data_IF_012260625833
#
_entry.id   IF_012260625833
#
_cell.length_a   1.000
_cell.length_b   1.000
_cell.length_c   1.000
_cell.angle_alpha   90.00
_cell.angle_beta   90.00
_cell.angle_gamma   90.00
#
_symmetry.space_group_name_H-M   'P 1'
#
loop_
_entity.id
_entity.type
_entity.pdbx_description
1 polymer ?
#
# COMPACT_ATOMS: atom_id res chain seq x y z
N UNK A 1 -13.90 20.18 -4.16
CA UNK A 1 -13.49 18.52 -3.31
C UNK A 1 -12.30 17.83 -3.97
N UNK A 2 -12.83 17.29 -5.01
CA UNK A 2 -12.05 16.09 -5.52
C UNK A 2 -10.20 16.62 -5.79
N UNK A 3 -10.56 17.50 -6.25
CA UNK A 3 -8.86 18.45 -6.71
C UNK A 3 -7.67 18.39 -5.48
N UNK A 4 -8.51 18.51 -4.56
CA UNK A 4 -6.99 17.95 -3.45
C UNK A 4 -7.46 16.79 -2.38
N UNK A 5 -8.29 15.66 -2.89
CA UNK A 5 -7.51 14.52 -2.42
C UNK A 5 -6.78 13.73 -3.43
N UNK A 6 -6.72 14.26 -4.27
CA UNK A 6 -6.17 13.09 -5.62
C UNK A 6 -4.49 13.70 -4.77
N UNK A 7 -4.30 14.66 -4.86
CA UNK A 7 -2.77 15.07 -4.18
C UNK A 7 -2.57 14.73 -2.95
N UNK A 8 -3.49 15.01 -2.11
CA UNK A 8 -3.17 14.44 -1.14
C UNK A 8 -3.08 12.39 -0.79
N UNK A 9 -3.91 12.07 -1.52
CA UNK A 9 -3.70 10.29 -1.17
C UNK A 9 -2.55 10.28 -2.06
N UNK A 10 -2.23 10.73 -3.48
CA UNK A 10 -0.54 10.37 -3.54
C UNK A 10 0.18 9.93 -2.38
N UNK A 11 0.28 12.10 -2.00
CA UNK A 11 1.56 11.90 -1.31
C UNK A 11 1.43 10.94 0.35
N UNK A 12 0.14 10.14 0.24
CA UNK A 12 0.18 9.41 1.39
C UNK A 12 0.19 8.60 1.08
N UNK A 13 0.51 8.13 -0.12
CA UNK A 13 0.66 6.41 -0.03
C UNK A 13 2.42 6.77 -0.60
N UNK A 14 2.96 7.56 -1.11
CA UNK A 14 4.33 8.33 -1.55
C UNK A 14 4.75 8.06 0.22
N UNK A 15 4.50 8.51 1.33
CA UNK A 15 5.29 9.02 2.54
C UNK A 15 4.29 7.26 3.34
N UNK A 16 3.88 6.36 2.78
CA UNK A 16 3.43 5.18 3.30
C UNK A 16 4.63 3.92 2.42
N UNK A 17 4.83 4.33 1.75
CA UNK A 17 6.20 3.65 1.06
C UNK A 17 7.41 4.05 1.47
N UNK A 18 7.65 5.18 2.03
CA UNK A 18 8.81 5.70 2.70
C UNK A 18 8.92 5.15 4.06
N UNK A 19 8.36 4.83 4.73
CA UNK A 19 7.74 4.45 5.72
C UNK A 19 8.23 3.22 5.75
N UNK A 20 7.36 2.45 4.60
CA UNK A 20 7.33 1.02 4.14
C UNK A 20 9.33 0.28 4.21
N UNK A 21 9.85 1.71 3.33
CA UNK A 21 11.17 1.12 3.48
C UNK A 21 12.07 1.36 4.85
N UNK A 22 12.06 2.04 5.79
CA UNK A 22 12.49 2.08 7.06
C UNK A 22 12.52 0.92 7.48
N UNK A 23 11.49 -0.09 7.38
CA UNK A 23 11.16 -1.36 8.36
C UNK A 23 12.52 -1.54 8.01
N UNK A 24 12.50 -1.90 6.35
CA UNK A 24 13.79 -2.84 5.88
C UNK A 24 15.14 -2.56 6.35
N UNK A 25 15.84 -1.17 6.91
CA UNK A 25 16.53 -0.98 7.82
C UNK A 25 16.18 -1.52 9.61
N UNK A 26 15.45 -1.75 9.74
CA UNK A 26 15.33 -2.24 11.17
C UNK A 26 15.65 -4.06 11.49
N UNK A 27 15.40 -4.60 9.89
CA UNK A 27 16.17 -5.74 9.81
C UNK A 27 17.08 -6.20 9.67
N UNK A 28 18.30 -5.45 9.77
CA UNK A 28 19.92 -5.57 9.55
C UNK A 28 20.03 -6.23 8.22
N UNK A 29 19.96 -6.26 7.08
CA UNK A 29 20.23 -6.79 5.95
C UNK A 29 21.49 -7.33 5.92
N UNK A 30 21.95 -8.35 5.76
CA UNK A 30 23.05 -9.14 5.13
C UNK A 30 23.60 -7.92 4.15
N UNK A 31 23.30 -7.36 3.04
CA UNK A 31 24.24 -6.70 2.44
C UNK A 31 23.07 -5.56 1.82
N UNK A 32 23.72 -4.97 0.72
CA UNK A 32 23.27 -4.02 0.09
C UNK A 32 22.06 -4.16 -0.85
N UNK A 33 22.34 -5.66 -1.50
CA UNK A 33 21.28 -5.68 -2.47
C UNK A 33 20.33 -6.79 -1.75
N UNK A 34 20.12 -7.23 -0.34
CA UNK A 34 19.15 -7.96 0.17
C UNK A 34 18.43 -6.59 0.55
N UNK A 35 19.36 -5.17 1.32
CA UNK A 35 18.17 -4.11 1.27
C UNK A 35 17.55 -3.62 0.07
N UNK A 36 17.84 -3.18 -1.03
CA UNK A 36 17.67 -3.15 -2.29
C UNK A 36 16.51 -4.55 -2.71
N UNK A 37 16.96 -5.31 -2.64
CA UNK A 37 15.48 -6.30 -2.98
C UNK A 37 14.28 -6.11 -2.24
N UNK A 38 14.06 -6.05 -0.94
CA UNK A 38 13.01 -6.03 0.06
C UNK A 38 12.70 -4.32 -0.42
N UNK A 39 13.24 -3.46 0.02
CA UNK A 39 12.78 -2.19 -0.34
C UNK A 39 11.95 -2.07 -1.59
N UNK A 40 12.44 -2.31 -2.89
CA UNK A 40 11.68 -2.76 -4.31
C UNK A 40 10.46 -3.43 -4.12
N UNK A 41 10.72 -4.36 -3.52
CA UNK A 41 9.78 -5.62 -2.99
C UNK A 41 8.60 -4.91 -2.54
N UNK A 42 8.97 -4.33 -1.49
CA UNK A 42 7.73 -3.56 -0.62
C UNK A 42 7.41 -2.12 -0.96
N UNK A 43 7.63 -1.72 -2.35
CA UNK A 43 7.26 -0.29 -3.36
C UNK A 43 6.33 -0.86 -3.95
N UNK A 44 6.79 -2.08 -4.38
CA UNK A 44 5.57 -2.54 -5.36
C UNK A 44 4.02 -2.31 -5.68
N UNK A 45 3.52 -2.54 -4.18
CA UNK A 45 2.15 -2.47 -4.11
C UNK A 45 2.04 -1.07 -4.42
N UNK A 46 1.99 -0.16 -3.62
CA UNK A 46 2.01 1.14 -3.65
C UNK A 46 2.23 1.76 -4.83
N UNK A 47 3.34 1.55 -5.51
CA UNK A 47 3.27 1.57 -7.08
C UNK A 47 2.17 1.33 -8.01
N UNK A 48 1.71 0.01 -7.65
CA UNK A 48 0.39 -0.53 -8.66
C UNK A 48 -0.85 -0.20 -8.06
N UNK A 49 -0.95 0.49 -7.23
CA UNK A 49 -1.99 1.24 -6.29
C UNK A 49 -1.88 2.89 -7.01
N UNK A 50 -0.72 3.26 -6.78
CA UNK A 50 -0.65 4.36 -7.87
C UNK A 50 -1.18 4.67 -9.18
N UNK A 51 -0.72 3.26 -9.87
CA UNK A 51 -1.04 3.48 -11.60
C UNK A 51 -2.33 2.88 -11.34
N UNK A 52 -3.10 2.14 -10.97
CA UNK A 52 -4.25 2.25 -11.17
C UNK A 52 -5.12 3.03 -10.76
N UNK A 53 -4.81 4.39 -9.83
CA UNK A 53 -5.46 5.20 -9.08
C UNK A 53 -5.58 6.39 -10.48
N UNK A 54 -4.00 6.32 -11.10
CA UNK A 54 -4.12 7.29 -12.44
C UNK A 54 -5.16 6.69 -14.09
N UNK A 55 -4.79 5.25 -13.54
CA UNK A 55 -5.79 4.74 -14.60
C UNK A 55 -7.28 4.95 -14.40
N UNK A 56 -8.18 4.93 -13.36
CA UNK A 56 -9.23 4.84 -13.34
C UNK A 56 -9.38 6.50 -13.36
N UNK A 57 -8.46 7.75 -13.00
CA UNK A 57 -8.58 8.99 -13.13
C UNK A 57 -8.66 9.18 -14.59
N UNK A 58 -7.63 8.68 -15.41
CA UNK A 58 -7.72 8.94 -16.92
C UNK A 58 -9.59 8.88 -17.77
N UNK A 59 -9.54 7.80 -17.05
CA UNK A 59 -11.55 7.56 -17.36
C UNK A 59 -12.52 7.72 -16.82
N UNK A 60 -12.35 8.99 -16.03
CA UNK A 60 -13.22 9.27 -14.83
C UNK A 60 -13.99 8.53 -14.08
N UNK A 61 -13.50 7.59 -13.57
CA UNK A 61 -14.29 6.38 -12.99
C UNK A 61 -13.36 6.57 -11.39
N UNK A 62 -12.03 7.43 -11.04
CA UNK A 62 -11.60 7.32 -10.02
C UNK A 62 -12.43 8.26 -9.22
N UNK A 63 -13.56 7.55 -7.89
CA UNK A 63 -14.26 7.99 -6.79
C UNK A 63 -13.41 8.78 -5.78
N UNK A 64 -13.66 8.34 -5.16
CA UNK A 64 -13.49 8.84 -3.50
C UNK A 64 -13.13 7.52 -2.80
N UNK A 65 -14.25 6.61 -3.08
CA UNK A 65 -14.01 5.34 -2.49
C UNK A 65 -12.72 4.70 -2.77
N UNK A 66 -12.09 4.42 -4.18
CA UNK A 66 -10.89 4.38 -4.34
C UNK A 66 -9.54 4.66 -4.05
N UNK A 67 -9.67 6.09 -3.69
CA UNK A 67 -8.79 6.23 -2.59
C UNK A 67 -8.66 6.15 -1.08
N UNK A 68 -9.74 6.29 -0.19
CA UNK A 68 -10.25 5.22 0.42
C UNK A 68 -9.44 3.61 0.84
N UNK A 69 -10.18 2.86 -0.29
CA UNK A 69 -9.42 1.71 -0.37
C UNK A 69 -7.98 1.41 -0.23
N UNK A 70 -7.01 2.30 -1.30
CA UNK A 70 -5.92 2.55 -1.29
C UNK A 70 -5.08 3.19 0.30
N UNK A 71 -5.82 3.98 0.85
CA UNK A 71 -5.35 4.34 2.29
C UNK A 71 -5.13 2.93 3.22
N UNK A 72 -6.56 2.55 3.44
CA UNK A 72 -6.95 1.22 4.64
C UNK A 72 -5.94 0.38 3.71
N UNK A 73 -5.42 -0.68 2.22
CA UNK A 73 -4.49 -1.20 2.34
C UNK A 73 -2.90 -1.01 2.60
N UNK A 74 -2.85 0.62 2.45
CA UNK A 74 -1.67 0.95 2.71
C UNK A 74 -1.17 1.40 4.43
N UNK A 75 -1.80 1.47 5.22
CA UNK A 75 -1.97 1.61 6.79
C UNK A 75 -2.11 0.22 6.96
N UNK A 76 -3.17 -0.77 6.28
CA UNK A 76 -2.92 -2.47 7.07
C UNK A 76 -1.73 -2.85 7.07
N UNK A 77 -1.19 -2.27 5.72
CA UNK A 77 0.35 -3.26 5.39
C UNK A 77 1.55 -2.73 6.41
N UNK A 78 1.18 -1.23 6.42
CA UNK A 78 2.02 -0.66 7.57
C UNK A 78 1.84 -1.34 8.89
N UNK A 79 1.06 -1.49 9.31
CA UNK A 79 0.43 -1.90 10.87
C UNK A 79 1.39 -3.47 11.05
N UNK A 80 0.46 -4.50 9.73
CA UNK A 80 0.98 -5.59 10.23
C UNK A 80 2.69 -5.75 9.57
N UNK A 81 3.68 -4.71 9.01
CA UNK A 81 5.05 -4.97 9.15
C UNK A 81 5.04 -4.71 11.00
N UNK A 82 5.09 -3.56 11.37
CA UNK A 82 4.86 -2.85 12.81
C UNK A 82 4.97 -3.75 13.57
N UNK A 83 4.08 -4.70 13.36
CA UNK A 83 2.96 -5.78 14.56
C UNK A 83 4.29 -6.59 14.44
N UNK A 84 4.97 -7.39 13.37
CA UNK A 84 6.04 -8.39 12.52
C UNK A 84 7.30 -7.70 13.54
N UNK A 85 7.63 -6.75 13.24
CA UNK A 85 9.19 -6.20 13.41
C UNK A 85 9.16 -5.50 14.72
N UNK A 86 8.46 -4.94 15.26
CA UNK A 86 8.68 -4.28 16.41
C UNK A 86 7.89 -4.90 17.56
N UNK A 87 6.55 -5.13 18.02
CA UNK A 87 5.82 -5.53 18.34
C UNK A 87 6.14 -7.07 19.01
N UNK A 88 5.80 -7.78 18.21
CA UNK A 88 6.19 -9.32 18.20
C UNK A 88 7.66 -10.01 17.39
N UNK A 89 9.06 -9.51 17.66
CA UNK A 89 10.02 -9.61 16.84
C UNK A 89 10.30 -11.22 16.97
N UNK A 90 9.83 -11.83 16.29
CA UNK A 90 10.13 -13.40 15.90
C UNK A 90 11.80 -13.37 14.46
N UNK A 91 11.61 -14.81 14.57
CA UNK A 91 12.89 -15.08 13.26
C UNK A 91 12.21 -14.72 11.72
N UNK A 92 10.88 -14.67 11.85
CA UNK A 92 10.03 -14.67 10.56
C UNK A 92 9.59 -13.21 9.80
N UNK A 93 10.43 -11.63 10.50
CA UNK A 93 10.21 -10.54 10.41
C UNK A 93 11.03 -10.51 9.05
N UNK A 94 11.71 -11.31 8.16
CA UNK A 94 12.16 -11.40 6.82
C UNK A 94 10.72 -11.61 5.89
N UNK A 95 10.10 -12.84 6.53
CA UNK A 95 8.91 -13.51 5.85
C UNK A 95 7.90 -12.36 6.05
N UNK A 96 8.02 -11.27 7.18
CA UNK A 96 6.43 -10.85 7.07
C UNK A 96 6.70 -9.63 5.95
N UNK A 97 8.16 -9.17 5.57
CA UNK A 97 8.50 -8.42 3.86
C UNK A 97 8.35 -9.09 2.91
N UNK A 98 8.41 -9.98 2.82
CA UNK A 98 7.90 -10.87 1.69
C UNK A 98 6.38 -11.26 1.84
N UNK A 99 5.76 -11.29 2.72
CA UNK A 99 4.19 -11.78 2.39
C UNK A 99 3.40 -10.55 2.52
N UNK A 100 3.76 -8.78 2.97
CA UNK A 100 2.94 -7.95 2.81
C UNK A 100 2.23 -7.48 2.20
N UNK A 101 3.45 -7.38 0.49
CA UNK A 101 2.95 -7.53 -0.86
C UNK A 101 1.64 -8.40 -0.77
N UNK A 102 1.95 -9.20 -0.58
CA UNK A 102 0.90 -10.38 -1.39
C UNK A 102 -0.41 -10.34 -0.59
N UNK A 103 -0.22 -9.78 1.02
CA UNK A 103 -1.20 -9.80 2.14
C UNK A 103 -1.82 -8.29 1.23
N UNK A 104 -1.36 -7.09 0.47
CA UNK A 104 -1.44 -5.91 0.33
C UNK A 104 -2.19 -6.20 -0.88
N UNK A 105 -1.89 -7.12 -2.05
CA UNK A 105 -2.81 -7.99 -3.02
C UNK A 105 -3.54 -8.31 -2.58
N UNK A 106 -3.90 -9.16 -1.80
CA UNK A 106 -5.61 -9.45 -1.59
C UNK A 106 -6.51 -8.64 -0.76
N UNK A 107 -6.28 -8.35 -0.32
CA UNK A 107 -6.42 -6.73 1.05
C UNK A 107 -6.86 -6.00 -0.56
N UNK A 108 -6.01 -5.34 -1.22
CA UNK A 108 -6.87 -4.44 -2.58
C UNK A 108 -7.56 -5.47 -3.57
N UNK A 109 -7.75 -7.00 -3.74
CA UNK A 109 -8.58 -7.69 -4.33
C UNK A 109 -9.90 -7.82 -3.57
N UNK A 110 -10.10 -7.67 -2.48
CA UNK A 110 -11.40 -8.05 -1.78
C UNK A 110 -12.31 -6.40 -1.64
N UNK A 111 -11.24 -5.28 -1.54
CA UNK A 111 -11.71 -4.10 -1.17
C UNK A 111 -12.28 -3.56 -2.53
N UNK A 112 -11.38 -3.70 -3.72
CA UNK A 112 -12.05 -2.94 -5.11
C UNK A 112 -13.23 -3.12 -5.39
N UNK A 113 -14.39 -4.80 -5.45
CA UNK A 113 -15.22 -4.78 -5.82
C UNK A 113 -16.28 -4.26 -5.08
N UNK A 114 -15.75 -3.74 -3.87
CA UNK A 114 -17.11 -2.80 -2.61
C UNK A 114 -16.80 -1.61 -3.38
N UNK A 115 -15.15 -0.85 -3.23
CA UNK A 115 -15.34 0.16 -3.47
C UNK A 115 -15.44 0.67 -4.75
N UNK A 116 -15.79 -0.45 -6.18
CA UNK A 116 -16.67 -0.27 -7.23
C UNK A 116 -17.51 0.06 -6.97
N UNK A 117 -18.32 -1.05 -6.68
CA UNK A 117 -20.12 -1.15 -6.12
C UNK A 117 -20.35 0.23 -5.30
N UNK A 118 -19.92 0.67 -4.55
CA UNK A 118 -20.22 2.14 -4.32
C UNK A 118 -19.82 3.51 -5.06
N UNK A 119 -18.94 3.01 -5.13
CA UNK A 119 -18.39 4.30 -6.42
C UNK A 119 -19.97 4.12 -7.39
N UNK A 120 -20.37 3.23 -7.58
CA UNK A 120 -21.52 3.00 -9.09
C UNK A 120 -22.71 4.04 -8.22
N UNK A 121 -23.21 3.19 -6.86
CA UNK A 121 -24.20 3.85 -6.01
C UNK A 121 -24.37 5.30 -5.95
N UNK A 122 -23.24 6.04 -5.76
CA UNK A 122 -23.20 7.63 -5.48
C UNK A 122 -22.76 7.76 -6.65
N UNK A 123 -23.09 7.74 -8.00
CA UNK A 123 -23.05 8.40 -8.78
C UNK A 123 -24.89 8.13 -9.13
N UNK A 124 -25.83 7.47 -8.59
CA UNK A 124 -27.28 7.17 -9.22
C UNK A 124 -27.77 8.40 -7.96
#
# INVERSE_FOLDING_TARGET
>A
MMKLIVPIAFLFIALAACVTVSFVSALKPTSTGVFVGFAVWLIFPYAVMSAALIFFQRKGAASFHWHVAAAIVSIGGILFLANAIFWHPDAQGAIAVLMTPILQGGALALILPAAWWMSRNSRA
#
